data_IF_748013292414
#
_entry.id   IF_748013292414
#
_cell.length_a   1.000
_cell.length_b   1.000
_cell.length_c   1.000
_cell.angle_alpha   90.00
_cell.angle_beta   90.00
_cell.angle_gamma   90.00
#
_symmetry.space_group_name_H-M   'P 1'
#
loop_
_entity.id
_entity.type
_entity.pdbx_description
1 polymer ?
#
# COMPACT_ATOMS: atom_id res chain seq x y z
N UNK A 1 -3.19 19.43 -21.11
CA UNK A 1 -3.15 19.17 -20.16
C UNK A 1 -3.69 17.57 -19.57
N UNK A 2 -1.79 16.73 -19.48
CA UNK A 2 -2.21 15.44 -18.92
C UNK A 2 -2.24 15.79 -17.43
N UNK A 3 -3.50 15.80 -16.79
CA UNK A 3 -3.40 15.68 -15.50
C UNK A 3 -3.50 13.85 -15.13
N UNK A 4 -2.18 13.72 -14.86
CA UNK A 4 -1.71 12.20 -14.55
C UNK A 4 -2.95 11.90 -14.20
N UNK A 5 -3.78 10.88 -14.04
CA UNK A 5 -5.05 10.44 -13.28
C UNK A 5 -4.39 9.59 -12.23
N UNK A 6 -4.26 10.36 -11.29
CA UNK A 6 -3.80 10.46 -9.76
C UNK A 6 -4.93 9.10 -9.49
N UNK A 7 -4.40 7.89 -9.64
CA UNK A 7 -5.09 6.93 -8.87
C UNK A 7 -4.38 6.31 -7.96
N UNK A 8 -5.05 5.72 -7.07
CA UNK A 8 -5.02 4.28 -6.24
C UNK A 8 -4.75 3.04 -7.04
N UNK A 9 -2.83 2.66 -6.70
CA UNK A 9 -2.15 1.91 -6.95
C UNK A 9 -3.20 0.49 -6.62
N UNK A 10 -3.71 0.06 -5.43
CA UNK A 10 -3.84 -1.03 -5.07
C UNK A 10 -5.18 -1.19 -5.57
N UNK A 11 -6.46 -0.47 -5.68
CA UNK A 11 -7.58 -0.21 -6.33
C UNK A 11 -7.90 0.06 -7.90
N UNK A 12 -7.13 0.44 -8.43
CA UNK A 12 -7.20 1.48 -9.22
C UNK A 12 -8.39 2.67 -9.68
N UNK A 13 -8.76 2.59 -8.24
CA UNK A 13 -9.92 3.76 -8.33
C UNK A 13 -9.04 5.42 -8.22
N UNK A 14 -10.09 6.40 -9.36
CA UNK A 14 -9.27 8.01 -9.30
C UNK A 14 -9.70 8.36 -8.23
N UNK A 15 -8.83 9.71 -7.82
CA UNK A 15 -8.65 10.79 -6.85
C UNK A 15 -10.26 11.08 -6.81
N UNK A 16 -11.13 11.30 -7.71
CA UNK A 16 -12.61 11.50 -7.54
C UNK A 16 -13.14 10.47 -6.76
N UNK A 17 -12.77 9.13 -7.11
CA UNK A 17 -13.84 8.08 -6.68
C UNK A 17 -13.81 7.87 -4.93
N UNK A 18 -12.64 8.56 -3.89
CA UNK A 18 -12.09 8.40 -2.93
C UNK A 18 -12.29 9.54 -2.48
N UNK A 19 -12.21 9.28 -1.13
CA UNK A 19 -12.05 10.92 0.25
C UNK A 19 -10.46 11.10 0.13
N UNK A 20 -9.39 10.42 0.58
CA UNK A 20 -8.21 10.99 0.59
C UNK A 20 -7.25 9.83 -0.50
N UNK A 21 -6.27 10.04 -0.64
CA UNK A 21 -5.04 9.56 -1.71
C UNK A 21 -4.23 10.18 -1.14
N UNK A 22 -2.88 9.15 -1.20
CA UNK A 22 -1.82 9.61 -0.70
C UNK A 22 -0.76 8.93 -1.39
N UNK A 23 0.01 9.85 -1.57
CA UNK A 23 1.04 9.41 -2.84
C UNK A 23 2.52 8.68 -2.06
N UNK A 24 2.73 8.08 -2.23
CA UNK A 24 3.73 7.23 -2.05
C UNK A 24 5.25 7.75 -3.28
N UNK A 25 6.15 6.94 -2.85
CA UNK A 25 7.41 6.93 -4.05
C UNK A 25 7.10 6.14 -5.05
N UNK A 26 6.95 4.99 -5.37
CA UNK A 26 6.38 4.60 -6.85
C UNK A 26 4.76 3.94 -6.71
N UNK A 27 3.94 4.28 -5.64
CA UNK A 27 2.54 3.78 -5.64
C UNK A 27 2.07 4.84 -4.97
N UNK A 28 0.56 4.92 -4.86
CA UNK A 28 -0.39 5.64 -4.36
C UNK A 28 -1.69 4.72 -3.62
N UNK A 29 -1.70 5.12 -2.52
CA UNK A 29 -3.18 4.41 -1.40
C UNK A 29 -3.88 5.66 -1.31
N UNK A 30 -5.25 4.85 -1.52
CA UNK A 30 -6.75 5.69 -0.58
C UNK A 30 -7.32 5.44 0.39
N UNK A 31 -7.83 5.98 1.05
CA UNK A 31 -8.61 5.66 2.14
C UNK A 31 -9.18 4.27 2.25
N UNK A 32 -9.54 4.12 1.39
CA UNK A 32 -10.65 3.02 2.00
C UNK A 32 -9.23 1.67 1.49
N UNK A 33 -8.23 2.00 0.75
CA UNK A 33 -7.26 0.66 0.63
C UNK A 33 -6.67 0.62 2.03
N UNK A 34 -6.15 2.00 2.72
CA UNK A 34 -5.45 1.66 3.89
C UNK A 34 -6.56 1.72 5.40
N UNK A 35 -7.44 1.99 5.38
CA UNK A 35 -8.93 1.04 6.21
C UNK A 35 -9.13 -0.19 5.78
N UNK A 36 -9.14 -0.41 4.75
CA UNK A 36 -9.22 -2.64 4.60
C UNK A 36 -7.93 -2.79 5.04
N UNK A 37 -6.58 -2.43 4.77
CA UNK A 37 -5.72 -3.54 5.07
C UNK A 37 -5.32 -3.67 6.68
N UNK A 38 -6.16 -2.36 7.43
CA UNK A 38 -5.89 -2.32 8.67
C UNK A 38 -7.41 -2.69 9.83
N UNK A 39 -8.31 -3.05 8.91
CA UNK A 39 -9.07 -3.75 9.41
C UNK A 39 -9.23 -5.38 9.20
N UNK A 40 -8.43 -5.55 8.03
CA UNK A 40 -8.15 -7.06 7.75
C UNK A 40 -6.91 -7.65 8.74
N UNK A 41 -7.99 -8.85 9.74
CA UNK A 41 -6.71 -9.47 10.01
C UNK A 41 -6.80 -10.79 9.56
N UNK A 42 -6.87 -10.70 8.25
CA UNK A 42 -6.42 -11.85 6.87
C UNK A 42 -5.45 -11.45 6.32
N UNK A 43 -4.59 -12.28 6.89
CA UNK A 43 -3.27 -12.76 6.72
C UNK A 43 -2.50 -11.92 6.02
N UNK A 44 -1.41 -11.13 6.67
CA UNK A 44 -0.16 -10.34 6.22
C UNK A 44 0.51 -11.39 5.18
N UNK A 45 0.74 -11.31 4.11
CA UNK A 45 1.65 -12.28 3.44
C UNK A 45 3.31 -12.10 4.22
N UNK A 46 3.33 -13.54 4.92
CA UNK A 46 4.84 -14.04 5.12
C UNK A 46 5.55 -14.61 3.90
N UNK A 47 6.08 -13.95 2.82
CA UNK A 47 6.24 -13.79 1.65
C UNK A 47 8.03 -14.75 2.10
N UNK A 48 8.19 -15.87 1.65
CA UNK A 48 9.77 -16.71 1.86
C UNK A 48 9.59 -17.90 1.25
N UNK A 49 10.01 -17.77 -0.51
CA UNK A 49 11.21 -18.35 -0.69
C UNK A 49 11.30 -17.92 -2.74
N UNK A 50 12.34 -16.69 -2.08
CA UNK A 50 12.73 -16.17 -4.00
C UNK A 50 12.38 -14.44 -4.30
N UNK A 51 10.68 -14.49 -4.02
CA UNK A 51 10.78 -13.31 -3.76
C UNK A 51 10.62 -12.21 -3.36
N UNK A 52 11.57 -11.44 -3.90
CA UNK A 52 12.37 -10.25 -3.17
C UNK A 52 11.24 -8.87 -3.34
N UNK A 53 10.22 -9.24 -2.76
CA UNK A 53 8.81 -8.03 -3.05
C UNK A 53 9.28 -6.78 -2.32
N UNK A 54 9.93 -5.47 -2.82
CA UNK A 54 9.78 -4.32 -2.34
C UNK A 54 8.45 -3.53 -2.00
N UNK A 55 8.69 -2.62 -0.96
CA UNK A 55 7.33 -2.14 -0.33
C UNK A 55 7.67 -0.70 -1.10
N UNK A 56 5.90 -0.25 -2.65
CA UNK A 56 6.27 0.34 -3.43
C UNK A 56 6.11 1.73 -2.75
N UNK A 57 5.83 2.31 -1.32
CA UNK A 57 6.18 3.43 -0.26
C UNK A 57 7.25 3.93 -0.31
N UNK A 58 8.51 3.02 0.68
CA UNK A 58 9.61 3.11 0.89
C UNK A 58 10.77 2.51 -0.02
N UNK A 59 10.41 1.27 -0.29
CA UNK A 59 11.67 0.79 -1.68
C UNK A 59 11.89 -0.46 -0.54
N UNK A 60 11.79 -0.65 0.57
CA UNK A 60 12.57 -1.67 1.34
C UNK A 60 11.99 -3.27 1.05
N UNK A 61 13.00 -3.92 1.02
CA UNK A 61 12.59 -5.32 0.53
C UNK A 61 12.63 -5.96 2.08
N UNK A 62 11.56 -7.19 2.21
CA UNK A 62 11.29 -8.22 2.88
C UNK A 62 12.90 -8.89 3.74
N UNK A 63 12.96 -8.49 4.63
CA UNK A 63 14.34 -8.42 5.58
C UNK A 63 14.60 -10.19 5.96
N UNK A 64 12.96 -10.21 6.84
CA UNK A 64 12.78 -11.50 7.95
C UNK A 64 11.35 -12.05 7.95
N UNK A 65 11.33 -12.66 8.50
CA UNK A 65 9.42 -13.03 8.51
C UNK A 65 8.69 -12.39 9.25
N UNK A 66 8.86 -11.48 9.91
CA UNK A 66 8.32 -10.54 10.67
C UNK A 66 7.96 -9.46 10.00
N UNK A 67 8.66 -9.03 8.97
CA UNK A 67 8.57 -8.11 8.02
C UNK A 67 7.24 -8.57 7.61
N UNK A 68 6.20 -7.41 8.09
CA UNK A 68 4.49 -7.32 7.78
C UNK A 68 4.51 -6.94 6.40
N UNK A 69 3.97 -7.55 5.24
CA UNK A 69 3.62 -6.76 3.80
C UNK A 69 2.43 -7.01 3.42
N UNK A 70 1.20 -5.82 2.89
CA UNK A 70 0.31 -6.39 1.79
C UNK A 70 0.31 -6.20 0.48
N UNK A 71 -0.32 -7.05 0.32
CA UNK A 71 -0.32 -7.04 -1.39
C UNK A 71 -1.54 -6.72 -1.75
N UNK A 72 -2.05 -5.95 -2.64
CA UNK A 72 -2.99 -5.76 -3.91
C UNK A 72 -2.54 -5.42 -5.26
N UNK A 73 -3.11 -6.54 -6.74
CA UNK A 73 -3.09 -5.98 -7.78
C UNK A 73 -1.38 -6.12 -7.56
N UNK A 74 -0.61 -7.00 -7.42
CA UNK A 74 1.06 -7.14 -7.92
C UNK A 74 1.63 -5.91 -6.87
N UNK A 75 1.18 -4.84 -6.20
CA UNK A 75 1.48 -3.82 -5.45
C UNK A 75 1.85 -4.21 -4.24
N UNK A 76 2.69 -3.47 -3.25
CA UNK A 76 3.21 -3.95 -2.28
C UNK A 76 3.22 -2.69 -1.11
N UNK A 77 3.16 -3.08 -0.12
CA UNK A 77 2.94 -1.70 1.47
C UNK A 77 3.27 -2.90 2.14
N UNK A 78 4.39 -2.26 2.92
CA UNK A 78 5.15 -2.89 4.43
C UNK A 78 3.91 -1.84 5.55
N UNK A 79 3.76 -2.73 6.97
CA UNK A 79 2.85 -2.04 7.91
C UNK A 79 3.21 -0.92 7.96
N UNK A 80 4.68 -0.54 8.46
CA UNK A 80 5.63 0.95 8.53
C UNK A 80 4.79 1.68 7.41
N UNK A 81 4.95 1.80 6.72
CA UNK A 81 4.10 2.56 5.53
C UNK A 81 2.83 2.57 5.98
N UNK A 82 2.04 1.47 6.27
CA UNK A 82 0.87 1.98 6.22
C UNK A 82 0.21 2.44 7.63
N UNK A 83 0.73 2.18 8.57
CA UNK A 83 0.73 3.00 9.67
C UNK A 83 1.00 4.16 9.72
N UNK A 84 1.81 4.61 9.21
CA UNK A 84 1.83 6.03 9.19
C UNK A 84 1.08 6.62 8.08
N UNK A 85 0.16 6.36 6.68
CA UNK A 85 -0.37 6.72 6.14
C UNK A 85 -2.14 6.31 6.39
N UNK A 86 -2.21 5.90 7.28
CA UNK A 86 -3.28 5.87 8.45
C UNK A 86 -3.23 6.90 9.46
N UNK A 87 -2.34 7.21 10.25
CA UNK A 87 -2.34 8.15 11.30
C UNK A 87 -2.05 9.55 10.18
N UNK A 88 -1.84 10.12 9.04
CA UNK A 88 -2.22 10.90 7.90
C UNK A 88 -3.63 10.85 7.78
N UNK A 89 -4.55 10.15 7.80
CA UNK A 89 -5.90 10.09 7.52
C UNK A 89 -6.57 10.78 8.72
N UNK A 90 -5.84 10.18 9.70
CA UNK A 90 -6.67 10.79 11.49
C UNK A 90 -6.92 11.95 11.23
#
# INVERSE_FOLDING_TARGET
MTGEDLKCSFCNKQQAQVKKLIKGLEANICDECINHFTVSVERPMKIFDGYKSKCSFCGRTQRNENDIFYEKNGVYICYECLDLCRQILE
#
